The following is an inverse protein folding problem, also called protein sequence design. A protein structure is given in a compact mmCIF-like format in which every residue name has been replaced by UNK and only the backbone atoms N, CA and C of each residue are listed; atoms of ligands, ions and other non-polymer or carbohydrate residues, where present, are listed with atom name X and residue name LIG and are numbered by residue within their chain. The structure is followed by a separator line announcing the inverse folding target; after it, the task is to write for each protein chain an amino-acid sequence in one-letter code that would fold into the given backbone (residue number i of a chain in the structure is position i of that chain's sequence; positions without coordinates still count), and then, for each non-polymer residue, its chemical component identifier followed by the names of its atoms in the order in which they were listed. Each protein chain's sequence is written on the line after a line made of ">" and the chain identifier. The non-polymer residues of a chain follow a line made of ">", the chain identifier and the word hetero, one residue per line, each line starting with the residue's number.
data_IF_494784827583
#
_entry.id   IF_494784827583
#
_cell.length_a   1.000
_cell.length_b   1.000
_cell.length_c   1.000
_cell.angle_alpha   90.00
_cell.angle_beta   90.00
_cell.angle_gamma   90.00
#
_symmetry.space_group_name_H-M   'P 1'
#
loop_
_entity.id
_entity.type
_entity.pdbx_description
1 polymer ?
#
# COMPACT_ATOMS: atom_id res chain seq x y z
N UNK A 1 26.44 24.02 6.04
CA UNK A 1 24.99 24.47 4.94
C UNK A 1 25.72 25.40 4.09
N UNK A 2 26.59 26.18 4.19
CA UNK A 2 26.97 27.23 3.28
C UNK A 2 28.12 26.40 2.25
N UNK A 3 28.16 25.71 2.70
CA UNK A 3 29.15 24.72 1.55
C UNK A 3 28.15 23.44 0.61
N UNK A 4 27.01 23.48 0.75
CA UNK A 4 26.31 22.75 0.41
C UNK A 4 25.39 23.61 -0.58
N UNK A 5 24.90 25.05 -0.07
CA UNK A 5 24.75 25.75 -0.86
C UNK A 5 25.26 26.18 -2.17
N UNK A 6 27.17 26.62 -2.02
CA UNK A 6 28.21 26.32 -2.87
C UNK A 6 27.98 25.42 -3.78
N UNK A 7 28.20 24.31 -3.56
CA UNK A 7 28.27 23.26 -4.56
C UNK A 7 27.09 23.03 -5.15
N UNK A 8 25.86 22.74 -5.03
CA UNK A 8 24.32 23.48 -5.24
C UNK A 8 24.57 24.12 -6.47
N UNK A 9 25.25 25.64 -5.70
CA UNK A 9 25.00 26.79 -7.28
C UNK A 9 25.59 26.37 -8.42
N UNK A 10 26.80 25.49 -7.69
CA UNK A 10 28.27 25.40 -9.21
C UNK A 10 27.75 24.26 -10.06
N UNK A 11 27.40 22.98 -9.11
CA UNK A 11 26.38 22.23 -10.33
C UNK A 11 25.36 22.43 -10.73
N UNK A 12 24.62 23.75 -10.40
CA UNK A 12 23.39 24.21 -11.29
C UNK A 12 23.81 25.17 -12.38
N UNK A 13 25.00 25.67 -12.16
CA UNK A 13 25.52 26.26 -13.84
C UNK A 13 25.80 25.27 -14.22
N UNK A 14 26.80 24.46 -14.49
CA UNK A 14 27.45 23.54 -14.57
C UNK A 14 26.86 22.66 -15.86
N UNK A 15 25.63 22.63 -15.30
CA UNK A 15 24.58 21.85 -15.73
C UNK A 15 23.73 22.51 -16.90
N UNK A 16 24.21 23.57 -17.10
CA UNK A 16 23.81 24.41 -18.28
C UNK A 16 24.71 24.62 -18.93
N UNK A 17 25.82 24.03 -18.81
CA UNK A 17 26.85 24.97 -19.87
C UNK A 17 27.41 23.46 -20.31
N UNK A 18 26.82 22.04 -20.01
CA UNK A 18 27.88 20.67 -20.15
C UNK A 18 26.62 19.69 -19.98
N UNK A 19 27.33 18.85 -20.65
CA UNK A 19 25.80 17.52 -20.29
C UNK A 19 26.21 17.09 -18.86
N UNK A 20 25.34 15.67 -18.48
CA UNK A 20 25.57 15.33 -17.01
C UNK A 20 26.23 14.17 -17.02
N UNK A 21 27.34 13.82 -18.05
CA UNK A 21 27.80 12.68 -18.44
C UNK A 21 29.24 13.43 -17.94
N UNK A 22 29.40 14.95 -18.40
CA UNK A 22 30.57 15.42 -18.26
C UNK A 22 31.51 15.45 -17.20
N UNK A 23 33.15 15.12 -17.06
CA UNK A 23 33.44 14.59 -15.77
C UNK A 23 33.35 16.23 -14.58
N UNK A 24 33.55 17.06 -14.89
CA UNK A 24 33.01 18.48 -14.30
C UNK A 24 31.97 17.93 -13.73
N UNK A 25 30.50 17.99 -13.97
CA UNK A 25 29.21 17.78 -13.75
C UNK A 25 29.06 16.48 -12.84
N UNK A 26 30.33 15.42 -13.21
CA UNK A 26 29.83 14.39 -12.21
C UNK A 26 30.74 14.90 -10.94
N UNK A 27 31.89 15.49 -11.38
CA UNK A 27 32.94 16.27 -9.61
C UNK A 27 31.80 17.28 -9.08
N UNK A 28 30.83 17.49 -9.54
CA UNK A 28 30.40 18.75 -8.86
C UNK A 28 29.03 17.93 -8.35
N UNK A 29 28.80 16.68 -8.78
CA UNK A 29 27.48 16.31 -8.30
C UNK A 29 28.65 15.38 -7.07
N UNK A 30 29.39 14.85 -7.22
CA UNK A 30 29.89 14.43 -5.97
C UNK A 30 30.27 15.30 -4.80
N UNK A 31 30.94 16.39 -4.85
CA UNK A 31 31.33 17.73 -4.16
C UNK A 31 29.82 18.20 -3.41
N UNK A 32 28.75 18.09 -4.60
CA UNK A 32 27.52 18.10 -3.94
C UNK A 32 26.88 16.56 -2.49
N UNK A 33 27.43 15.85 -3.10
CA UNK A 33 26.66 14.61 -2.33
C UNK A 33 27.56 14.27 -1.01
N UNK A 34 28.63 14.30 -1.01
CA UNK A 34 29.77 14.32 0.17
C UNK A 34 29.73 15.54 1.42
N UNK A 35 29.44 16.77 0.53
CA UNK A 35 29.57 18.15 1.49
C UNK A 35 28.07 17.54 2.09
N UNK A 36 26.96 17.17 1.88
CA UNK A 36 25.82 16.70 2.28
C UNK A 36 25.90 15.78 3.73
N UNK A 37 26.06 15.02 2.84
CA UNK A 37 26.56 13.22 3.85
C UNK A 37 27.52 14.04 5.28
N UNK A 38 28.12 14.68 5.25
CA UNK A 38 29.06 15.32 6.28
C UNK A 38 28.41 16.08 7.19
N UNK A 39 27.78 16.48 6.32
CA UNK A 39 26.66 18.10 6.93
C UNK A 39 25.68 16.72 7.62
N UNK A 40 25.09 16.11 7.40
CA UNK A 40 23.97 14.93 7.85
C UNK A 40 24.31 14.48 8.70
N UNK A 41 25.63 13.56 9.16
CA UNK A 41 26.21 12.96 9.94
C UNK A 41 27.20 13.90 11.23
N UNK A 42 27.30 15.10 11.10
CA UNK A 42 27.69 16.29 12.09
C UNK A 42 26.61 16.93 12.82
N UNK A 43 25.18 16.96 12.30
CA UNK A 43 24.19 18.14 12.40
C UNK A 43 23.19 17.45 12.83
N UNK A 44 22.59 16.78 13.66
CA UNK A 44 21.86 16.16 14.67
C UNK A 44 20.53 17.76 14.82
N UNK A 45 18.78 17.11 14.86
CA UNK A 45 18.00 17.65 13.68
C UNK A 45 18.21 19.17 13.98
N UNK A 46 18.71 19.63 12.81
CA UNK A 46 18.65 20.98 12.09
C UNK A 46 16.98 21.11 11.58
N UNK A 47 17.04 22.69 11.71
CA UNK A 47 15.53 22.60 10.59
C UNK A 47 16.94 22.66 9.04
N UNK A 48 15.61 21.75 8.57
CA UNK A 48 16.48 21.65 7.16
C UNK A 48 16.95 20.08 6.71
N UNK A 49 16.98 19.02 7.58
CA UNK A 49 17.72 17.51 7.49
C UNK A 49 16.91 17.47 5.72
N UNK A 50 15.44 17.34 5.77
CA UNK A 50 14.71 16.72 4.64
C UNK A 50 15.02 17.31 3.39
N UNK A 51 14.92 18.60 3.49
CA UNK A 51 15.66 19.99 2.31
C UNK A 51 16.94 19.05 1.95
N UNK A 52 17.72 19.13 2.69
CA UNK A 52 19.58 18.62 2.11
C UNK A 52 19.28 17.02 1.57
N UNK A 53 18.35 16.24 2.26
CA UNK A 53 18.09 15.22 1.77
C UNK A 53 17.48 14.85 0.25
N UNK A 54 16.23 15.65 0.28
CA UNK A 54 15.44 16.18 -1.07
C UNK A 54 16.45 16.43 -2.26
N UNK A 55 17.25 17.99 -1.94
CA UNK A 55 17.96 18.37 -2.96
C UNK A 55 19.21 17.31 -3.27
N UNK A 56 19.59 16.25 -2.70
CA UNK A 56 20.83 15.29 -3.17
C UNK A 56 20.41 14.15 -3.76
N UNK A 57 18.78 14.03 -3.64
CA UNK A 57 18.19 12.77 -4.37
C UNK A 57 17.82 12.97 -5.30
N UNK A 58 17.46 14.43 -5.95
CA UNK A 58 16.68 15.26 -6.72
C UNK A 58 17.83 15.28 -7.73
N UNK A 59 18.95 16.09 -7.54
CA UNK A 59 20.38 17.04 -7.83
C UNK A 59 21.23 16.22 -8.69
N UNK A 60 21.91 15.14 -7.52
CA UNK A 60 22.86 14.11 -7.96
C UNK A 60 22.33 12.62 -8.16
N UNK A 61 21.00 12.17 -8.06
CA UNK A 61 20.67 10.85 -8.63
C UNK A 61 19.26 11.37 -9.65
N UNK A 62 18.73 11.33 -9.42
CA UNK A 62 17.10 11.61 -9.66
C UNK A 62 17.32 12.08 -11.16
N UNK A 63 18.08 13.61 -11.43
CA UNK A 63 17.82 14.17 -12.65
C UNK A 63 19.01 12.91 -13.85
N UNK A 64 20.00 12.79 -12.98
CA UNK A 64 20.94 12.03 -14.18
C UNK A 64 20.15 10.59 -14.62
N UNK A 65 19.34 10.16 -13.52
CA UNK A 65 18.62 8.86 -13.78
C UNK A 65 17.74 9.13 -14.98
N UNK A 66 16.66 10.00 -15.12
CA UNK A 66 15.99 10.60 -16.09
C UNK A 66 16.67 10.54 -17.71
N UNK A 67 17.59 11.25 -17.72
CA UNK A 67 18.80 11.40 -18.50
C UNK A 67 19.27 10.04 -19.10
N UNK A 68 19.39 9.14 -17.92
CA UNK A 68 19.97 7.78 -18.56
C UNK A 68 18.53 7.16 -18.96
N UNK A 69 17.58 7.11 -18.75
CA UNK A 69 16.22 6.84 -19.11
C UNK A 69 15.78 6.87 -20.40
N UNK A 70 16.19 8.21 -20.74
CA UNK A 70 15.63 8.69 -22.46
C UNK A 70 17.00 8.23 -23.23
N UNK A 71 18.20 8.21 -22.88
CA UNK A 71 19.19 7.81 -23.85
C UNK A 71 19.11 6.03 -23.73
N UNK A 72 18.75 5.48 -23.21
CA UNK A 72 18.06 4.01 -22.97
C UNK A 72 16.87 3.58 -24.17
N UNK A 73 16.01 4.55 -24.12
CA UNK A 73 14.61 4.62 -24.72
C UNK A 73 15.28 4.72 -25.95
N UNK A 74 16.07 6.11 -26.26
CA UNK A 74 16.80 6.21 -27.56
C UNK A 74 17.13 5.71 -28.52
N UNK A 75 18.26 4.54 -27.83
CA UNK A 75 19.28 3.30 -28.21
C UNK A 75 18.24 2.62 -28.86
N UNK A 76 17.39 2.22 -27.83
CA UNK A 76 16.73 0.97 -27.89
C UNK A 76 15.55 0.75 -29.14
N UNK A 77 14.75 2.52 -29.51
CA UNK A 77 14.66 2.43 -30.93
C UNK A 77 15.44 2.55 -32.23
N UNK A 78 16.79 2.53 -32.05
CA UNK A 78 18.07 2.29 -33.35
C UNK A 78 17.66 0.64 -33.49
N UNK A 79 17.16 -0.61 -33.33
CA UNK A 79 17.30 -1.53 -34.05
C UNK A 79 18.50 -2.26 -33.83
N UNK A 80 18.41 -3.16 -34.45
CA UNK A 80 19.38 -4.24 -34.01
C UNK A 80 21.08 -3.62 -34.46
N UNK A 81 21.41 -2.82 -34.95
CA UNK A 81 22.53 -1.96 -35.55
C UNK A 81 23.07 -0.82 -34.53
N UNK A 82 22.33 -0.73 -33.81
CA UNK A 82 22.21 -0.20 -31.99
C UNK A 82 22.38 -1.00 -30.61
N UNK A 83 22.14 -1.96 -31.18
CA UNK A 83 22.45 -3.35 -29.94
C UNK A 83 23.45 -2.85 -28.68
N UNK A 84 24.66 -3.00 -29.47
CA UNK A 84 26.05 -2.57 -28.47
C UNK A 84 26.08 -1.16 -28.29
N UNK A 85 25.48 -0.12 -28.89
CA UNK A 85 25.27 1.05 -27.85
C UNK A 85 24.33 1.08 -26.92
N UNK A 86 22.68 -0.13 -27.15
CA UNK A 86 22.58 0.07 -26.41
C UNK A 86 22.74 -0.49 -24.80
N UNK A 87 23.62 -1.46 -24.99
CA UNK A 87 24.35 -2.34 -23.92
C UNK A 87 25.24 -1.69 -23.30
N UNK A 88 26.00 -0.77 -23.77
CA UNK A 88 27.07 0.12 -23.03
C UNK A 88 26.19 1.45 -22.54
N UNK A 89 25.05 2.09 -22.99
CA UNK A 89 24.15 2.63 -21.61
C UNK A 89 23.55 2.28 -21.16
N UNK A 90 22.98 0.95 -21.12
CA UNK A 90 22.48 0.36 -20.02
C UNK A 90 23.72 -0.19 -18.76
N UNK A 91 25.11 -0.39 -19.43
CA UNK A 91 25.92 -1.26 -18.47
C UNK A 91 26.17 0.13 -17.78
N UNK A 92 26.28 0.73 -18.53
CA UNK A 92 26.78 2.44 -17.37
C UNK A 92 25.52 3.26 -16.62
N UNK A 93 24.56 3.15 -17.19
CA UNK A 93 23.17 3.16 -15.85
C UNK A 93 23.09 2.38 -15.08
N UNK A 94 22.96 0.60 -14.79
CA UNK A 94 23.45 -0.04 -14.13
C UNK A 94 24.53 0.20 -13.02
N UNK A 95 25.89 0.37 -13.27
CA UNK A 95 26.41 0.72 -12.66
C UNK A 95 26.83 2.26 -11.83
N UNK A 96 25.80 3.15 -12.85
CA UNK A 96 25.56 4.30 -11.99
C UNK A 96 24.22 4.23 -10.79
N UNK A 97 23.36 3.22 -10.63
CA UNK A 97 22.56 3.39 -10.22
C UNK A 97 23.15 1.85 -8.96
N UNK A 98 24.28 0.74 -9.00
CA UNK A 98 24.97 0.54 -8.05
C UNK A 98 26.19 1.54 -7.11
N UNK A 99 26.77 2.56 -8.13
CA UNK A 99 27.19 3.62 -6.90
C UNK A 99 26.63 3.92 -6.12
N UNK A 100 24.84 4.49 -6.60
CA UNK A 100 24.19 5.54 -6.05
C UNK A 100 23.61 4.51 -4.60
N UNK A 101 23.03 3.20 -4.52
CA UNK A 101 23.23 2.28 -3.62
C UNK A 101 23.90 1.69 -2.85
N UNK A 102 25.16 1.87 -3.06
CA UNK A 102 26.44 1.56 -2.56
C UNK A 102 26.41 3.37 -1.18
N UNK A 103 26.46 4.40 -2.25
CA UNK A 103 26.05 5.45 -1.37
C UNK A 103 24.92 5.71 -0.20
N UNK A 104 23.55 5.59 -0.69
CA UNK A 104 22.66 5.50 0.44
C UNK A 104 22.34 4.51 1.21
N UNK A 105 23.13 3.05 1.24
CA UNK A 105 23.56 2.03 2.24
C UNK A 105 24.20 2.33 3.17
N UNK A 106 25.34 3.27 2.50
CA UNK A 106 26.63 3.56 3.23
C UNK A 106 25.79 4.48 4.64
N UNK A 107 25.26 5.64 3.68
CA UNK A 107 24.89 6.28 4.76
C UNK A 107 23.84 6.26 5.23
N UNK A 108 22.37 5.27 5.26
CA UNK A 108 21.95 4.60 6.43
C UNK A 108 22.64 4.03 7.03
N UNK A 109 23.89 3.19 6.85
CA UNK A 109 24.21 2.83 8.09
C UNK A 109 25.48 3.13 8.91
N UNK A 110 25.79 4.42 8.50
CA UNK A 110 26.24 5.63 9.31
C UNK A 110 25.33 6.44 10.30
N UNK A 111 24.30 7.22 9.70
CA UNK A 111 23.26 7.47 10.45
C UNK A 111 22.59 6.64 11.63
N UNK A 112 22.45 5.19 11.18
CA UNK A 112 22.26 4.37 12.67
C UNK A 112 23.17 4.41 13.68
N UNK A 113 24.28 4.60 13.32
CA UNK A 113 26.00 4.09 14.14
C UNK A 113 25.76 5.25 14.84
N UNK A 114 25.41 6.45 13.86
CA UNK A 114 25.95 7.77 14.64
C UNK A 114 24.72 8.25 15.59
N UNK A 115 23.75 7.68 15.40
CA UNK A 115 22.23 8.40 15.91
C UNK A 115 21.25 7.36 16.68
N UNK A 116 21.68 5.95 16.65
CA UNK A 116 20.96 4.99 17.47
C UNK A 116 20.38 3.65 16.11
N UNK A 117 20.45 2.16 16.71
CA UNK A 117 19.56 1.76 15.60
C UNK A 117 17.96 1.59 15.68
N UNK A 118 18.19 1.80 14.44
CA UNK A 118 17.12 1.45 13.76
C UNK A 118 16.32 0.38 13.29
N UNK A 119 17.03 -0.77 13.35
CA UNK A 119 17.19 -1.99 12.70
C UNK A 119 17.24 -2.32 11.37
N UNK A 120 18.13 -1.59 10.49
CA UNK A 120 18.33 -1.48 9.85
C UNK A 120 19.73 -2.35 9.13
N UNK A 121 19.34 -3.66 8.79
CA UNK A 121 20.45 -4.07 7.97
C UNK A 121 20.64 -4.53 6.99
N UNK A 122 22.49 -4.02 5.94
CA UNK A 122 22.65 -4.23 4.57
C UNK A 122 22.47 -5.49 4.25
N UNK A 123 22.18 -5.75 3.00
CA UNK A 123 21.90 -7.55 2.58
C UNK A 123 23.33 -7.87 2.63
N UNK A 124 24.75 -7.79 2.45
CA UNK A 124 25.68 -8.52 2.81
C UNK A 124 25.66 -8.93 4.35
N UNK A 125 25.03 -8.40 5.27
CA UNK A 125 24.20 -9.25 6.77
C UNK A 125 23.47 -9.81 6.69
N UNK A 126 22.59 -10.09 5.62
CA UNK A 126 21.16 -10.41 5.90
C UNK A 126 21.43 -12.13 5.09
N UNK A 127 22.89 -12.72 4.70
CA UNK A 127 23.23 -14.02 4.55
C UNK A 127 22.84 -15.00 6.46
N UNK A 128 22.62 -14.05 7.32
CA UNK A 128 21.74 -14.56 8.97
C UNK A 128 20.74 -13.57 8.86
N UNK A 129 20.39 -13.24 8.74
CA UNK A 129 18.61 -13.36 9.31
C UNK A 129 17.75 -13.33 8.74
N UNK A 130 17.28 -15.30 9.07
CA UNK A 130 16.36 -15.78 8.79
C UNK A 130 15.11 -14.86 9.74
N UNK A 131 13.87 -14.40 8.89
CA UNK A 131 12.68 -13.93 9.28
C UNK A 131 12.64 -12.59 9.71
N UNK A 132 12.26 -11.70 9.42
CA UNK A 132 11.73 -10.32 9.83
C UNK A 132 10.47 -10.02 10.02
N UNK A 133 9.56 -11.28 10.33
CA UNK A 133 7.87 -10.81 10.71
C UNK A 133 7.48 -10.19 12.28
N UNK A 134 9.12 -9.34 12.67
CA UNK A 134 8.95 -9.54 14.31
C UNK A 134 9.25 -8.45 14.80
N UNK A 135 9.58 -7.23 13.88
CA UNK A 135 9.54 -5.64 14.44
C UNK A 135 8.55 -4.72 14.01
N UNK A 136 7.55 -5.14 14.58
CA UNK A 136 6.67 -3.53 15.13
C UNK A 136 6.15 -3.92 16.75
N UNK A 137 7.33 -4.52 17.00
CA UNK A 137 7.85 -4.09 18.66
C UNK A 137 8.26 -2.88 18.94
N UNK A 138 7.30 -2.12 19.67
CA UNK A 138 7.68 -0.74 20.43
C UNK A 138 8.02 -0.09 19.70
N UNK A 139 6.93 1.07 18.63
CA UNK A 139 7.05 2.15 17.92
C UNK A 139 8.22 2.79 19.14
N UNK A 140 9.53 2.90 18.40
CA UNK A 140 10.25 4.04 19.33
C UNK A 140 9.68 5.20 18.43
N UNK A 141 9.50 6.39 19.56
CA UNK A 141 9.11 7.34 18.86
C UNK A 141 9.73 8.35 17.70
N UNK A 142 9.46 8.21 16.13
CA UNK A 142 9.67 8.77 15.48
C UNK A 142 10.95 9.88 15.50
N UNK A 143 12.06 9.61 15.81
CA UNK A 143 13.09 10.38 15.56
C UNK A 143 13.76 10.70 14.52
N UNK A 144 14.33 11.66 14.40
CA UNK A 144 14.57 12.31 12.77
C UNK A 144 15.47 11.43 11.98
N UNK A 145 16.59 10.94 12.76
CA UNK A 145 17.40 9.64 11.98
C UNK A 145 16.79 8.35 11.82
N UNK A 146 16.03 8.13 12.54
CA UNK A 146 14.75 6.98 11.56
C UNK A 146 14.19 7.29 10.61
N UNK A 147 13.72 8.30 10.54
CA UNK A 147 13.11 9.38 9.62
C UNK A 147 14.17 9.27 8.04
N UNK A 148 15.07 10.03 8.23
CA UNK A 148 16.37 9.66 7.75
C UNK A 148 16.83 8.42 7.01
N UNK A 149 16.83 7.25 7.47
CA UNK A 149 17.58 6.42 7.04
C UNK A 149 16.49 5.80 6.22
N UNK A 150 14.69 5.69 6.77
CA UNK A 150 13.81 5.45 5.99
C UNK A 150 13.52 5.91 4.64
N UNK A 151 14.19 6.96 4.47
CA UNK A 151 13.68 8.05 3.24
C UNK A 151 15.12 7.45 2.56
N UNK A 152 16.36 6.84 2.94
CA UNK A 152 17.49 6.15 2.55
C UNK A 152 17.02 5.08 1.81
N UNK A 153 16.12 4.16 2.97
CA UNK A 153 15.71 3.04 2.07
C UNK A 153 14.73 3.45 1.01
N UNK A 154 14.29 4.06 1.19
CA UNK A 154 13.35 4.44 0.02
C UNK A 154 13.76 4.70 -1.24
N UNK A 155 14.52 5.65 -1.49
CA UNK A 155 15.86 5.88 -2.37
C UNK A 155 16.30 4.41 -2.43
N UNK A 156 16.66 3.60 -1.88
CA UNK A 156 17.45 2.27 -2.04
C UNK A 156 16.44 1.46 -3.33
N UNK A 157 15.37 1.27 -2.96
CA UNK A 157 13.98 0.72 -3.37
C UNK A 157 13.56 1.55 -4.74
N UNK A 158 13.93 2.99 -4.86
CA UNK A 158 13.82 3.52 -5.65
C UNK A 158 14.66 2.86 -7.33
N UNK A 159 15.47 3.01 -6.59
CA UNK A 159 17.31 2.37 -7.21
C UNK A 159 16.83 1.05 -8.07
N UNK A 160 16.28 0.17 -6.95
CA UNK A 160 16.43 -1.28 -7.40
C UNK A 160 15.05 -1.56 -8.56
N UNK A 161 14.63 -0.06 -8.47
CA UNK A 161 13.02 -0.11 -9.25
C UNK A 161 13.70 0.28 -10.74
N UNK A 162 14.39 1.00 -10.63
CA UNK A 162 14.91 1.64 -12.04
C UNK A 162 16.05 0.86 -12.73
N UNK A 163 16.40 -0.06 -11.68
CA UNK A 163 17.55 -1.17 -12.63
C UNK A 163 16.83 -2.34 -13.35
N UNK A 164 15.67 -2.70 -12.34
CA UNK A 164 14.66 -3.86 -12.83
C UNK A 164 13.94 -3.18 -13.97
N UNK A 165 13.95 -2.37 -14.15
CA UNK A 165 13.15 -1.94 -15.59
C UNK A 165 14.04 -1.37 -16.61
N UNK A 166 15.35 -1.71 -16.21
CA UNK A 166 16.47 -1.54 -17.35
C UNK A 166 16.80 -3.01 -17.91
N UNK A 167 16.55 -3.83 -17.47
CA UNK A 167 17.35 -5.22 -17.24
C UNK A 167 16.89 -5.84 -18.93
N UNK A 168 17.16 -6.75 -19.24
CA UNK A 168 17.56 -7.74 -20.38
C UNK A 168 15.98 -8.08 -20.91
N UNK A 169 15.37 -8.55 -20.10
CA UNK A 169 14.16 -8.89 -19.64
C UNK A 169 12.24 -8.17 -19.59
N UNK A 170 11.83 -7.34 -20.80
CA UNK A 170 10.66 -7.14 -20.53
C UNK A 170 9.63 -7.29 -20.21
N UNK A 171 9.68 -8.82 -20.20
CA UNK A 171 8.47 -9.36 -19.63
C UNK A 171 8.24 -9.87 -18.35
N UNK A 172 9.34 -10.03 -17.57
CA UNK A 172 9.12 -9.92 -16.12
C UNK A 172 10.44 -8.96 -15.42
N UNK A 173 9.39 -7.99 -15.06
CA UNK A 173 10.90 -6.81 -14.07
C UNK A 173 10.60 -7.59 -12.67
N UNK A 174 11.90 -8.21 -12.36
CA UNK A 174 12.16 -8.46 -10.91
C UNK A 174 11.89 -7.05 -10.12
N UNK A 175 11.21 -7.13 -9.12
CA UNK A 175 10.74 -5.93 -8.26
C UNK A 175 10.77 -6.28 -6.84
N UNK A 176 11.57 -7.48 -6.25
CA UNK A 176 11.72 -8.15 -5.10
C UNK A 176 12.44 -7.38 -4.82
N UNK A 177 13.89 -6.87 -4.83
CA UNK A 177 14.77 -6.18 -4.19
C UNK A 177 14.10 -4.52 -3.95
N UNK A 178 13.59 -4.04 -4.70
CA UNK A 178 12.79 -2.98 -4.27
C UNK A 178 11.78 -2.94 -3.53
N UNK A 179 10.68 -3.98 -3.56
CA UNK A 179 9.80 -4.23 -2.31
C UNK A 179 10.06 -4.29 -1.05
N UNK A 180 11.42 -5.42 -1.21
CA UNK A 180 12.11 -5.62 0.19
C UNK A 180 12.77 -4.18 0.55
N UNK A 181 13.37 -2.89 0.18
CA UNK A 181 13.82 -1.99 0.47
C UNK A 181 12.70 -1.35 0.89
N UNK A 182 11.04 -0.90 0.76
CA UNK A 182 10.12 -0.18 0.79
C UNK A 182 9.70 -0.78 2.29
N UNK A 183 9.59 -2.00 2.71
CA UNK A 183 9.47 -2.61 3.65
C UNK A 183 10.50 -2.32 4.73
N UNK A 184 11.55 -2.41 4.66
CA UNK A 184 12.33 -2.17 5.48
C UNK A 184 12.29 -0.95 6.11
N UNK A 185 11.91 0.32 4.99
CA UNK A 185 11.45 1.51 5.05
C UNK A 185 10.34 1.51 5.99
N UNK A 186 9.44 0.95 5.94
CA UNK A 186 7.98 0.67 7.02
C UNK A 186 8.37 0.41 8.39
N UNK A 187 9.03 -0.60 8.17
CA UNK A 187 9.88 -0.72 9.38
C UNK A 187 10.40 0.12 10.53
N UNK A 188 11.38 0.70 10.11
CA UNK A 188 12.34 1.48 10.29
C UNK A 188 11.50 3.12 10.51
N UNK A 189 10.51 3.60 9.81
CA UNK A 189 10.11 4.61 9.64
C UNK A 189 8.17 4.60 9.66
N UNK A 190 7.77 4.04 9.86
CA UNK A 190 6.01 3.32 10.03
C UNK A 190 5.24 4.89 10.21
N UNK A 191 5.42 5.95 10.30
CA UNK A 191 4.71 7.05 9.84
C UNK A 191 4.84 7.72 8.90
N UNK A 192 5.68 7.54 8.15
CA UNK A 192 5.53 8.33 6.89
C UNK A 192 5.20 7.35 5.78
N UNK A 193 4.10 8.19 4.87
CA UNK A 193 3.18 7.58 3.75
C UNK A 193 4.10 7.00 2.65
N UNK A 194 5.51 7.69 2.25
CA UNK A 194 5.57 7.57 1.25
C UNK A 194 6.29 5.87 0.72
N UNK A 195 6.85 5.36 1.35
CA UNK A 195 7.02 4.13 1.44
C UNK A 195 5.77 3.13 1.11
N UNK A 196 5.07 3.43 1.65
CA UNK A 196 3.40 2.50 1.51
C UNK A 196 2.94 3.10 -0.18
N UNK A 197 3.07 4.13 -0.65
CA UNK A 197 2.69 4.97 -1.95
C UNK A 197 3.85 3.95 -2.83
N UNK A 198 4.83 3.96 -2.58
CA UNK A 198 6.15 2.72 -3.68
C UNK A 198 5.54 1.75 -3.46
N UNK A 199 5.28 1.14 -2.70
CA UNK A 199 4.62 -0.01 -2.75
C UNK A 199 3.19 -0.08 -3.68
N UNK A 200 2.49 0.63 -3.27
CA UNK A 200 1.16 1.21 -4.52
C UNK A 200 1.53 0.97 -6.44
N UNK A 201 2.71 1.44 -6.18
CA UNK A 201 2.94 1.89 -7.55
C UNK A 201 3.87 -0.02 -8.28
N UNK A 202 4.57 -0.31 -7.40
CA UNK A 202 4.78 -1.99 -7.39
C UNK A 202 3.80 -2.85 -7.94
N UNK A 203 2.25 -2.91 -6.98
CA UNK A 203 1.24 -3.17 -6.86
C UNK A 203 0.51 -2.73 -8.71
N UNK A 204 0.91 -1.44 -8.57
CA UNK A 204 0.01 -0.86 -10.40
C UNK A 204 0.68 -1.79 -11.53
N UNK A 205 2.54 -1.98 -11.52
CA UNK A 205 3.20 -2.45 -12.36
C UNK A 205 2.69 -3.84 -12.51
N UNK A 206 2.47 -4.24 -11.18
CA UNK A 206 1.57 -6.02 -11.03
C UNK A 206 0.25 -6.57 -11.54
N UNK A 207 0.09 -5.17 -11.84
CA UNK A 207 -1.78 -5.29 -12.53
C UNK A 207 -2.55 -5.64 -11.43
N UNK A 208 -1.71 -5.37 -10.06
CA UNK A 208 -3.01 -5.95 -8.44
C UNK A 208 -3.27 -4.99 -7.97
N UNK A 209 -4.79 -3.99 -8.90
CA UNK A 209 -5.44 -2.72 -8.22
C UNK A 209 -6.08 -3.29 -6.90
N UNK A 210 -6.28 -3.80 -5.94
CA UNK A 210 -6.90 -3.97 -4.55
C UNK A 210 -5.76 -3.93 -4.00
N UNK A 211 -4.38 -4.48 -4.16
CA UNK A 211 -3.10 -4.43 -3.54
C UNK A 211 -2.76 -2.79 -3.46
N UNK A 212 -3.26 -2.02 -4.67
CA UNK A 212 -2.64 -1.15 -4.83
C UNK A 212 -2.92 0.10 -4.17
N UNK A 213 -5.03 -0.11 -4.04
CA UNK A 213 -5.62 0.79 -3.35
C UNK A 213 -5.03 0.46 -1.81
N UNK A 214 -5.19 -0.72 -1.14
CA UNK A 214 -4.78 -1.21 0.14
C UNK A 214 -3.08 -0.01 0.53
N UNK A 215 -2.41 -0.12 -0.47
CA UNK A 215 -1.40 0.54 0.03
C UNK A 215 -1.46 1.92 0.02
N UNK A 216 -1.93 2.21 -0.96
CA UNK A 216 -2.50 3.78 -0.69
C UNK A 216 -3.14 4.41 -0.12
N UNK A 217 -4.01 3.56 0.61
CA UNK A 217 -4.79 4.06 1.47
C UNK A 217 -4.13 3.50 2.68
N UNK A 218 -3.19 3.07 3.08
CA UNK A 218 -2.10 2.85 4.04
C UNK A 218 -0.91 4.72 3.67
N UNK A 219 -0.50 4.92 2.67
CA UNK A 219 0.12 5.66 2.50
C UNK A 219 -0.76 6.94 3.42
N UNK A 220 -2.29 7.15 3.49
CA UNK A 220 -2.97 8.30 3.61
C UNK A 220 -3.53 8.04 5.55
N UNK A 221 -3.01 7.01 5.72
CA UNK A 221 -3.42 6.58 7.21
C UNK A 221 -2.23 6.44 8.05
N UNK A 222 -1.33 6.94 7.57
CA UNK A 222 0.34 7.23 8.98
C UNK A 222 -0.04 9.00 9.31
N UNK A 223 0.80 8.82 10.78
CA UNK A 223 0.43 10.09 11.13
C UNK A 223 1.80 11.24 9.66
N UNK A 224 2.37 10.98 8.99
CA UNK A 224 3.25 11.95 7.96
C UNK A 224 2.55 11.08 6.50
N UNK A 225 1.29 11.52 6.06
CA UNK A 225 0.67 11.11 4.86
C UNK A 225 1.46 11.07 3.62
N UNK A 226 1.62 10.43 2.52
CA UNK A 226 1.92 11.28 1.45
C UNK A 226 0.84 11.95 0.37
N UNK A 227 0.33 12.90 0.27
CA UNK A 227 -0.83 13.50 -0.34
C UNK A 227 -0.90 13.42 -2.17
N UNK A 228 0.34 12.75 -2.61
CA UNK A 228 -0.12 12.30 -3.93
C UNK A 228 -1.03 11.09 -3.90
N UNK A 229 -0.44 10.27 -3.20
CA UNK A 229 -1.61 9.09 -2.49
C UNK A 229 -3.14 9.42 -2.89
N UNK A 230 -3.46 10.46 -3.11
CA UNK A 230 -5.02 10.84 -2.63
C UNK A 230 -5.04 11.30 -4.27
N UNK A 231 -4.69 11.91 -5.02
CA UNK A 231 -4.70 11.90 -6.38
C UNK A 231 -4.54 10.59 -7.26
N UNK A 232 -3.45 9.84 -6.93
CA UNK A 232 -3.35 8.56 -7.61
C UNK A 232 -4.73 7.96 -7.36
N UNK A 233 -5.01 7.81 -6.63
CA UNK A 233 -6.28 6.88 -5.88
C UNK A 233 -7.64 7.49 -6.71
N UNK A 234 -7.82 8.54 -7.03
CA UNK A 234 -8.83 9.19 -7.68
C UNK A 234 -8.88 8.50 -9.56
N UNK A 235 -7.53 8.45 -9.86
CA UNK A 235 -7.53 8.28 -11.14
C UNK A 235 -7.64 6.75 -11.25
N UNK A 236 -7.29 5.94 -10.34
CA UNK A 236 -6.94 4.71 -10.31
C UNK A 236 -8.84 4.14 -9.96
N UNK A 237 -9.68 4.81 -9.21
CA UNK A 237 -10.78 4.20 -9.28
C UNK A 237 -11.98 5.05 -10.39
N UNK A 238 -11.54 5.87 -11.03
CA UNK A 238 -11.64 6.12 -12.32
C UNK A 238 -11.86 5.09 -13.55
N UNK A 239 -10.49 4.46 -13.20
CA UNK A 239 -10.02 3.53 -14.21
C UNK A 239 -10.91 2.07 -14.11
N UNK A 240 -11.18 1.38 -12.68
CA UNK A 240 -12.07 0.65 -12.16
C UNK A 240 -13.13 0.89 -12.54
N UNK A 241 -14.20 1.74 -12.05
CA UNK A 241 -14.82 2.09 -12.71
C UNK A 241 -16.12 1.62 -13.97
N UNK A 242 -14.97 1.99 -15.23
CA UNK A 242 -15.20 1.24 -16.49
C UNK A 242 -15.54 -0.33 -16.32
N UNK A 243 -14.58 -1.02 -15.85
CA UNK A 243 -14.45 -2.20 -15.98
C UNK A 243 -15.44 -3.15 -14.95
N UNK A 244 -15.93 -2.56 -13.89
CA UNK A 244 -16.88 -2.78 -12.97
C UNK A 244 -18.19 -2.72 -13.70
N UNK A 245 -18.39 -1.58 -14.62
CA UNK A 245 -19.54 -1.57 -15.67
C UNK A 245 -19.64 -2.61 -16.46
N UNK A 246 -18.42 -3.05 -16.93
CA UNK A 246 -18.50 -4.05 -18.20
C UNK A 246 -18.74 -5.39 -17.18
N UNK A 247 -18.99 -5.80 -15.89
CA UNK A 247 -18.84 -7.18 -15.15
C UNK A 247 -20.21 -7.50 -15.14
N UNK A 248 -21.14 -5.87 -14.91
CA UNK A 248 -22.52 -5.49 -14.71
C UNK A 248 -23.28 -6.48 -15.74
N UNK A 249 -22.34 -6.38 -17.26
CA UNK A 249 -22.92 -6.40 -18.86
C UNK A 249 -22.77 -8.02 -19.31
N UNK A 250 -21.31 -8.43 -18.47
CA UNK A 250 -21.27 -9.65 -18.91
C UNK A 250 -22.45 -10.70 -17.99
N UNK A 251 -22.56 -10.13 -16.91
CA UNK A 251 -23.57 -10.77 -16.27
C UNK A 251 -24.91 -11.72 -16.93
N UNK A 252 -25.51 -10.22 -17.19
CA UNK A 252 -26.63 -9.65 -18.18
C UNK A 252 -26.69 -10.84 -19.21
N UNK A 253 -25.65 -10.73 -20.19
CA UNK A 253 -25.68 -11.87 -21.08
C UNK A 253 -25.52 -13.05 -21.21
N UNK A 254 -25.15 -13.63 -20.04
CA UNK A 254 -25.21 -15.06 -19.54
C UNK A 254 -26.91 -15.43 -19.36
N UNK A 255 -27.43 -14.81 -19.18
CA UNK A 255 -29.30 -14.64 -18.97
C UNK A 255 -30.00 -14.57 -20.33
N UNK A 256 -29.46 -13.82 -21.04
CA UNK A 256 -30.34 -13.55 -22.28
C UNK A 256 -29.72 -14.93 -23.40
N UNK A 257 -28.87 -15.81 -23.33
CA UNK A 257 -28.45 -16.93 -24.37
C UNK A 257 -29.30 -18.70 -23.64
N UNK A 258 -29.91 -18.40 -22.84
CA UNK A 258 -30.46 -19.48 -22.76
C UNK A 258 -32.55 -19.35 -22.74
N UNK A 259 -32.87 -18.63 -23.46
CA UNK A 259 -33.82 -18.59 -24.29
C UNK A 259 -34.24 -19.08 -25.71
N UNK A 260 -34.37 -20.80 -25.36
CA UNK A 260 -35.07 -21.04 -26.50
C UNK A 260 -36.43 -20.91 -26.76
N UNK A 261 -36.46 -20.35 -27.62
CA UNK A 261 -38.30 -20.20 -28.48
C UNK A 261 -39.01 -21.42 -28.44
N UNK A 262 -39.57 -21.92 -27.00
CA UNK A 262 -40.38 -22.86 -27.03
C UNK A 262 -41.97 -22.27 -26.28
N UNK A 263 -43.20 -21.88 -27.28
CA UNK A 263 -44.44 -21.85 -27.21
C UNK A 263 -44.80 -22.62 -25.97
N UNK A 264 -45.49 -22.46 -25.05
CA UNK A 264 -46.25 -23.09 -24.05
C UNK A 264 -45.58 -22.64 -22.55
N UNK A 265 -46.74 -21.87 -21.79
CA UNK A 265 -47.33 -21.02 -20.57
C UNK A 265 -47.22 -21.61 -19.47
N UNK A 266 -46.68 -21.06 -18.44
CA UNK A 266 -46.01 -21.34 -17.32
C UNK A 266 -45.00 -20.71 -16.67
N UNK A 267 -46.05 -19.20 -15.93
CA UNK A 267 -45.01 -18.24 -14.86
C UNK A 267 -44.37 -18.75 -14.14
N UNK A 268 -42.98 -20.06 -14.30
CA UNK A 268 -42.10 -20.10 -12.80
C UNK A 268 -41.90 -18.72 -12.26
N UNK A 269 -42.29 -18.83 -10.95
CA UNK A 269 -41.35 -17.81 -10.21
C UNK A 269 -40.25 -18.56 -9.65
N UNK A 270 -38.91 -18.05 -10.52
CA UNK A 270 -38.08 -18.29 -9.97
C UNK A 270 -37.44 -17.92 -8.71
N UNK A 271 -37.39 -19.08 -7.60
CA UNK A 271 -36.67 -19.27 -6.60
C UNK A 271 -35.61 -18.88 -6.73
N UNK A 272 -34.83 -18.08 -5.69
CA UNK A 272 -33.42 -17.26 -5.87
C UNK A 272 -32.43 -18.54 -6.14
N UNK A 273 -31.97 -18.52 -7.48
CA UNK A 273 -31.36 -19.61 -7.72
C UNK A 273 -29.73 -19.14 -7.33
N UNK A 274 -28.99 -19.76 -6.72
CA UNK A 274 -27.38 -19.59 -6.66
C UNK A 274 -27.04 -19.25 -7.63
N UNK A 275 -26.34 -18.44 -7.98
CA UNK A 275 -25.41 -17.99 -9.38
C UNK A 275 -24.81 -19.21 -9.63
N UNK A 276 -24.93 -19.77 -11.10
CA UNK A 276 -23.97 -20.76 -11.70
C UNK A 276 -22.47 -20.13 -10.61
N UNK A 277 -21.97 -21.80 -10.37
CA UNK A 277 -20.43 -21.49 -9.41
C UNK A 277 -19.59 -21.15 -10.58
N UNK A 278 -19.05 -19.97 -10.92
CA UNK A 278 -18.21 -19.97 -11.74
C UNK A 278 -16.50 -20.09 -11.51
N UNK A 279 -15.85 -20.59 -12.33
CA UNK A 279 -14.34 -20.83 -11.94
C UNK A 279 -13.98 -19.58 -10.93
N UNK A 280 -12.39 -20.38 -9.88
CA UNK A 280 -12.10 -19.55 -9.10
C UNK A 280 -11.40 -18.61 -9.72
N UNK A 281 -10.66 -18.84 -10.67
CA UNK A 281 -9.85 -17.53 -11.92
C UNK A 281 -10.67 -16.64 -11.92
N UNK A 282 -11.43 -16.78 -12.24
CA UNK A 282 -12.16 -15.52 -12.72
C UNK A 282 -12.89 -14.98 -11.78
N UNK A 283 -13.20 -15.77 -10.24
CA UNK A 283 -13.73 -15.08 -9.19
C UNK A 283 -12.63 -14.39 -8.56
N UNK A 284 -11.02 -14.44 -8.33
CA UNK A 284 -10.41 -14.08 -8.23
C UNK A 284 -9.53 -12.60 -8.97
N UNK A 285 -10.06 -12.80 -10.71
CA UNK A 285 -10.22 -11.74 -11.21
C UNK A 285 -11.12 -10.18 -11.16
N UNK A 286 -12.42 -11.01 -10.85
CA UNK A 286 -13.16 -10.32 -10.71
C UNK A 286 -13.71 -9.84 -9.34
N UNK A 287 -13.54 -10.37 -8.09
CA UNK A 287 -13.77 -9.81 -6.50
C UNK A 287 -12.48 -8.40 -6.31
N UNK A 288 -11.52 -8.40 -6.69
CA UNK A 288 -10.59 -6.97 -6.51
C UNK A 288 -11.10 -6.23 -7.06
N UNK A 289 -11.83 -6.04 -8.38
CA UNK A 289 -12.85 -5.17 -9.14
C UNK A 289 -13.75 -4.36 -8.38
N UNK A 290 -14.65 -5.59 -7.73
CA UNK A 290 -15.75 -5.18 -7.16
C UNK A 290 -15.43 -4.73 -5.99
N UNK A 291 -14.47 -4.63 -5.38
CA UNK A 291 -14.27 -4.29 -4.00
C UNK A 291 -13.67 -2.73 -4.01
N UNK A 292 -12.64 -2.56 -5.15
CA UNK A 292 -11.99 -1.27 -5.30
C UNK A 292 -13.13 -0.31 -6.04
N UNK A 293 -13.93 -0.93 -6.96
CA UNK A 293 -15.24 -0.14 -7.16
C UNK A 293 -15.94 0.81 -6.18
N UNK A 294 -16.52 -0.19 -5.14
CA UNK A 294 -17.41 0.05 -3.82
C UNK A 294 -16.34 1.05 -2.75
N UNK A 295 -15.21 0.63 -2.56
CA UNK A 295 -14.44 1.87 -1.98
C UNK A 295 -14.35 2.93 -2.77
N UNK A 296 -13.99 2.91 -3.98
CA UNK A 296 -14.01 4.22 -4.53
C UNK A 296 -14.91 5.10 -4.85
N UNK A 297 -16.39 4.51 -4.31
CA UNK A 297 -17.83 5.22 -4.07
C UNK A 297 -17.74 6.74 -2.85
N UNK A 298 -17.16 5.59 -2.01
CA UNK A 298 -17.08 5.88 -0.71
C UNK A 298 -16.07 6.78 -0.79
N UNK A 299 -14.99 6.83 -1.32
CA UNK A 299 -13.63 7.51 -1.12
C UNK A 299 -13.92 8.94 -1.93
N UNK A 300 -14.85 8.85 -2.89
CA UNK A 300 -14.83 10.13 -4.04
C UNK A 300 -15.92 10.55 -3.67
N UNK A 301 -16.83 9.91 -3.04
CA UNK A 301 -18.50 10.38 -2.72
C UNK A 301 -19.38 10.90 -3.88
N UNK A 302 -18.87 9.89 -5.23
CA UNK A 302 -20.06 9.90 -6.44
C UNK A 302 -20.97 8.95 -6.38
N UNK A 303 -21.64 9.06 -6.98
CA UNK A 303 -22.80 8.25 -6.96
C UNK A 303 -23.15 6.74 -5.66
N UNK A 304 -23.16 8.10 -4.72
CA UNK A 304 -23.38 6.94 -3.17
C UNK A 304 -24.85 6.23 -2.98
N UNK A 305 -26.34 6.33 -4.67
CA UNK A 305 -27.36 5.65 -4.11
C UNK A 305 -26.69 4.49 -4.95
N UNK A 306 -26.06 4.19 -5.71
CA UNK A 306 -25.37 2.77 -6.37
C UNK A 306 -24.70 1.88 -5.67
N UNK A 307 -24.42 2.41 -4.20
CA UNK A 307 -22.90 1.86 -3.04
C UNK A 307 -23.53 0.55 -2.78
N UNK A 308 -24.84 0.35 -2.48
CA UNK A 308 -25.48 -0.58 -2.10
C UNK A 308 -25.76 -1.94 -3.06
N UNK A 309 -26.46 -1.70 -4.08
CA UNK A 309 -25.75 -2.80 -5.89
C UNK A 309 -24.28 -2.98 -5.15
N UNK A 310 -23.90 -2.18 -5.55
CA UNK A 310 -22.00 -2.50 -5.19
C UNK A 310 -21.80 -3.32 -4.40
N UNK A 311 -21.62 -2.76 -3.30
CA UNK A 311 -21.79 -3.76 -1.72
C UNK A 311 -22.44 -5.17 -1.99
N UNK A 312 -23.93 -5.39 -2.49
CA UNK A 312 -24.04 -6.89 -2.62
C UNK A 312 -23.06 -7.80 -3.38
N UNK A 313 -23.04 -6.78 -4.74
CA UNK A 313 -22.38 -8.17 -5.53
C UNK A 313 -21.06 -8.16 -5.00
N UNK A 314 -19.91 -7.15 -4.25
CA UNK A 314 -18.75 -7.18 -3.78
C UNK A 314 -19.03 -8.37 -2.53
N UNK A 315 -19.73 -8.65 -1.74
CA UNK A 315 -20.54 -9.28 -0.55
C UNK A 315 -20.40 -11.18 -1.16
N UNK A 316 -21.55 -10.73 -1.98
CA UNK A 316 -21.86 -12.25 -3.04
C UNK A 316 -20.26 -12.64 -3.72
N UNK A 317 -19.49 -12.18 -3.94
CA UNK A 317 -18.31 -12.81 -4.29
C UNK A 317 -17.31 -13.28 -3.36
N UNK A 318 -17.30 -12.22 -2.61
CA UNK A 318 -16.18 -12.47 -1.26
C UNK A 318 -16.86 -13.58 -0.79
N UNK A 319 -18.40 -14.30 -0.62
CA UNK A 319 -19.22 -15.24 0.05
C UNK A 319 -18.99 -16.67 -0.62
N UNK A 320 -18.97 -16.42 -1.93
CA UNK A 320 -18.49 -17.37 -2.51
C UNK A 320 -16.61 -17.63 -2.71
N UNK A 321 -15.93 -16.73 -2.34
CA UNK A 321 -14.97 -16.47 -2.44
C UNK A 321 -14.23 -17.62 -0.96
N UNK A 322 -15.04 -17.15 -0.08
CA UNK A 322 -14.47 -17.75 1.34
C UNK A 322 -15.11 -19.06 1.67
N UNK A 323 -16.02 -19.53 1.16
CA UNK A 323 -16.79 -20.84 1.30
C UNK A 323 -15.91 -22.20 0.03
N UNK A 324 -14.88 -21.60 -0.98
CA UNK A 324 -14.28 -22.75 -1.80
C UNK A 324 -12.78 -23.39 -0.96
N UNK A 325 -12.86 -24.76 -1.07
CA UNK A 325 -12.11 -25.57 -0.42
C UNK A 325 -11.11 -24.93 -0.72
N UNK A 326 -10.60 -24.65 -1.91
CA UNK A 326 -9.05 -24.36 -2.64
C UNK A 326 -8.23 -23.59 -1.94
N UNK A 327 -9.31 -21.95 -1.06
CA UNK A 327 -8.82 -21.15 -0.82
C UNK A 327 -8.61 -21.45 0.82
N UNK A 328 -8.66 -22.12 1.44
CA UNK A 328 -8.66 -22.50 2.64
C UNK A 328 -6.84 -23.64 2.58
N UNK A 329 -6.68 -24.17 1.20
CA UNK A 329 -5.63 -25.12 1.44
C UNK A 329 -4.67 -23.97 0.60
N UNK A 330 -4.91 -23.19 0.04
CA UNK A 330 -3.77 -22.16 -0.81
C UNK A 330 -3.02 -21.45 0.71
N UNK A 331 -4.19 -20.85 1.53
CA UNK A 331 -3.61 -20.22 2.46
C UNK A 331 -2.16 -21.24 3.51
N UNK A 332 -2.66 -22.64 3.80
CA UNK A 332 -1.95 -22.98 4.25
C UNK A 332 -0.35 -23.39 3.45
N UNK A 333 -0.48 -23.56 2.11
CA UNK A 333 0.77 -23.95 1.18
C UNK A 333 1.13 -22.78 0.90
N UNK A 334 0.89 -21.68 0.99
CA UNK A 334 1.32 -20.17 1.06
C UNK A 334 1.54 -19.09 1.90
N UNK A 335 1.73 -19.21 3.19
CA UNK A 335 2.27 -18.24 4.36
C UNK A 335 3.31 -17.43 2.62
N UNK A 336 3.53 -17.02 1.70
CA UNK A 336 4.70 -16.21 1.13
C UNK A 336 4.54 -14.70 2.10
N UNK A 337 5.33 -14.65 2.83
CA UNK A 337 6.19 -13.58 3.55
C UNK A 337 5.89 -12.29 2.85
N UNK A 338 5.52 -11.82 1.39
CA UNK A 338 5.39 -11.59 0.71
C UNK A 338 4.26 -10.01 0.36
N UNK A 339 2.73 -10.61 0.86
CA UNK A 339 1.92 -9.68 1.34
C UNK A 339 1.09 -10.10 2.21
N UNK A 340 0.24 -8.88 3.18
CA UNK A 340 -1.14 -9.33 3.67
C UNK A 340 -1.85 -10.17 2.72
N UNK A 341 -2.36 -10.84 3.55
CA UNK A 341 -3.62 -11.89 2.60
C UNK A 341 -5.07 -11.29 1.47
N UNK A 342 -5.31 -11.34 0.56
CA UNK A 342 -6.14 -10.24 -0.31
C UNK A 342 -7.03 -9.81 0.91
N UNK A 343 -8.15 -10.92 2.02
CA UNK A 343 -8.73 -10.80 2.67
C UNK A 343 -8.52 -10.05 3.81
N UNK A 344 -7.36 -9.93 4.39
CA UNK A 344 -6.61 -8.87 4.57
C UNK A 344 -6.37 -7.26 4.48
N UNK A 345 -6.40 -7.42 3.04
CA UNK A 345 -6.59 -6.01 2.46
C UNK A 345 -7.48 -5.29 2.22
N UNK A 346 -9.23 -6.12 2.03
CA UNK A 346 -10.38 -5.53 2.18
C UNK A 346 -10.69 -5.22 3.21
N UNK A 347 -10.44 -6.27 4.48
CA UNK A 347 -10.62 -5.28 5.73
C UNK A 347 -9.47 -4.27 6.17
N UNK A 348 -8.54 -3.86 5.52
CA UNK A 348 -7.96 -2.95 5.63
C UNK A 348 -8.63 -1.81 4.89
N UNK A 349 -9.19 -2.02 3.57
CA UNK A 349 -9.66 -1.06 2.99
C UNK A 349 -11.15 -0.60 3.89
N UNK A 350 -11.63 -1.74 3.89
CA UNK A 350 -13.18 -1.30 4.86
C UNK A 350 -12.83 0.41 6.14
N UNK A 351 -11.87 -0.60 7.08
CA UNK A 351 -11.12 0.43 8.20
C UNK A 351 -11.09 1.43 7.32
N UNK A 352 -10.07 2.02 7.16
CA UNK A 352 -9.47 2.99 6.03
C UNK A 352 -10.75 4.48 5.77
N UNK A 353 -11.79 3.57 4.72
CA UNK A 353 -13.06 4.29 4.65
C UNK A 353 -14.20 4.74 6.07
N UNK A 354 -14.14 3.51 6.60
CA UNK A 354 -15.08 3.87 8.05
C UNK A 354 -14.00 5.41 8.71
N UNK A 355 -12.66 5.09 8.73
CA UNK A 355 -12.48 5.76 9.33
C UNK A 355 -12.45 7.40 8.98
N UNK A 356 -12.40 7.28 7.18
CA UNK A 356 -12.09 8.41 6.46
C UNK A 356 -13.63 8.80 6.26
N UNK A 357 -15.03 8.01 6.65
CA UNK A 357 -16.03 8.99 6.92
C UNK A 357 -16.43 9.57 8.03
N UNK A 358 -15.36 9.32 9.36
CA UNK A 358 -15.81 9.37 10.46
C UNK A 358 -15.02 10.66 10.92
N UNK A 359 -13.83 10.81 9.93
CA UNK A 359 -13.24 12.17 10.07
C UNK A 359 -13.88 13.27 9.61
N UNK A 360 -14.03 14.31 10.28
CA UNK A 360 -13.76 15.93 9.33
C UNK A 360 -13.08 16.08 8.48
N UNK A 361 -12.25 14.99 7.80
CA UNK A 361 -11.39 15.68 6.54
C UNK A 361 -11.60 15.87 5.60
N UNK A 362 -13.53 16.24 5.57
CA UNK A 362 -13.78 16.47 4.28
C UNK A 362 -15.05 17.69 4.48
N UNK A 363 -14.87 19.16 4.94
CA UNK A 363 -15.32 19.73 3.78
C UNK A 363 -15.32 19.74 2.41
N UNK A 364 -16.51 19.31 2.39
CA UNK A 364 -16.94 19.86 0.79
C UNK A 364 -16.40 20.93 0.11
N UNK A 365 -15.87 20.82 -0.53
CA UNK A 365 -15.66 22.55 -0.44
C UNK A 365 -16.68 22.69 -1.83
N UNK A 366 -17.96 23.75 -1.11
CA UNK A 366 -18.95 24.19 -1.62
C UNK A 366 -20.05 23.98 -1.91
N UNK A 367 -20.26 22.87 -1.16
CA UNK A 367 -21.54 22.81 -0.89
C UNK A 367 -22.42 23.21 0.23
N UNK A 368 -24.30 23.54 0.02
CA UNK A 368 -24.82 23.45 1.44
C UNK A 368 -24.48 23.05 2.70
N UNK A 369 -24.23 23.41 4.25
CA UNK A 369 -24.15 22.55 5.40
C UNK A 369 -25.26 21.56 5.41
N UNK A 370 -26.33 21.67 5.10
CA UNK A 370 -27.63 20.66 5.64
C UNK A 370 -27.16 19.27 4.02
N UNK A 371 -26.95 19.63 3.57
CA UNK A 371 -26.60 18.42 2.24
C UNK A 371 -25.62 18.04 2.69
N UNK A 372 -24.33 18.80 2.81
CA UNK A 372 -23.13 18.09 3.61
C UNK A 372 -23.30 17.13 4.67
N UNK A 373 -24.00 17.13 5.52
CA UNK A 373 -24.72 16.98 6.40
C UNK A 373 -25.33 15.58 5.96
N UNK A 374 -26.08 15.39 5.38
CA UNK A 374 -26.80 14.13 4.47
C UNK A 374 -26.55 13.41 4.01
N UNK A 375 -24.97 13.84 3.13
CA UNK A 375 -24.01 12.88 2.77
C UNK A 375 -23.07 12.61 3.33
N UNK A 376 -22.57 13.49 4.64
CA UNK A 376 -21.86 12.31 5.40
C UNK A 376 -22.48 11.46 6.06
N UNK A 377 -23.60 11.80 6.71
CA UNK A 377 -24.48 10.32 7.52
C UNK A 377 -25.00 9.76 6.33
N UNK A 378 -25.20 9.68 5.03
CA UNK A 378 -25.32 8.35 3.76
C UNK A 378 -23.67 7.42 3.94
N UNK A 379 -22.09 8.03 3.57
CA UNK A 379 -21.51 8.13 3.97
C UNK A 379 -21.20 7.30 5.40
N UNK A 380 -21.56 7.45 6.20
CA UNK A 380 -21.09 6.45 7.83
C UNK A 380 -21.92 5.41 7.47
N UNK A 381 -23.41 5.44 7.10
CA UNK A 381 -24.29 4.23 7.10
C UNK A 381 -23.65 3.61 6.29
N UNK A 382 -23.66 3.81 5.01
CA UNK A 382 -22.64 2.65 4.00
C UNK A 382 -20.85 2.20 4.52
N UNK A 383 -20.60 2.90 5.31
CA UNK A 383 -19.11 2.88 5.68
C UNK A 383 -19.27 1.72 6.77
N UNK A 384 -20.65 2.00 7.77
CA UNK A 384 -20.45 1.03 8.79
C UNK A 384 -21.45 -0.66 8.20
N UNK A 385 -22.19 -0.45 7.23
CA UNK A 385 -22.87 -1.59 6.67
C UNK A 385 -22.11 -2.54 5.86
N UNK A 386 -20.69 -1.87 5.20
CA UNK A 386 -19.50 -2.93 4.59
C UNK A 386 -18.80 -3.31 6.04
N UNK A 387 -18.37 -2.82 6.71
CA UNK A 387 -17.83 -3.48 7.76
C UNK A 387 -19.04 -4.31 8.46
N UNK A 388 -20.20 -3.95 8.87
CA UNK A 388 -21.02 -5.81 9.33
C UNK A 388 -20.92 -6.49 8.76
N UNK A 389 -21.23 -6.13 7.51
CA UNK A 389 -21.34 -7.54 6.35
C UNK A 389 -20.08 -8.05 5.89
N UNK A 390 -18.78 -7.53 6.29
CA UNK A 390 -17.70 -7.83 6.04
C UNK A 390 -17.44 -9.15 7.42
N UNK A 391 -18.15 -8.10 8.89
CA UNK A 391 -17.69 -9.06 10.09
C UNK A 391 -18.50 -10.54 9.94
N UNK A 392 -19.59 -10.55 9.65
CA UNK A 392 -20.44 -11.40 9.13
C UNK A 392 -20.16 -12.43 8.32
N UNK A 393 -19.56 -11.95 7.08
CA UNK A 393 -19.30 -13.15 6.30
C UNK A 393 -17.64 -13.95 6.57
N UNK A 394 -16.93 -13.00 7.24
CA UNK A 394 -15.77 -13.65 8.23
C UNK A 394 -15.82 -14.47 8.93
N UNK A 395 -17.02 -14.19 9.89
CA UNK A 395 -17.02 -14.97 11.13
C UNK A 395 -18.02 -16.13 10.49
N UNK A 396 -18.62 -16.53 9.53
CA UNK A 396 -19.52 -17.73 9.07
C UNK A 396 -18.57 -18.54 8.64
N UNK A 397 -17.40 -18.06 7.67
CA UNK A 397 -16.28 -18.62 7.26
C UNK A 397 -15.36 -19.23 8.23
N UNK A 398 -15.35 -18.29 9.26
CA UNK A 398 -14.64 -19.28 10.30
C UNK A 398 -15.43 -20.03 10.85
N UNK A 399 -16.30 -20.61 11.27
CA UNK A 399 -17.46 -21.10 12.24
C UNK A 399 -17.36 -22.31 11.13
N UNK A 400 -17.77 -21.70 9.82
CA UNK A 400 -17.17 -23.14 9.10
C UNK A 400 -16.38 -23.77 8.69
N UNK A 401 -15.13 -23.31 8.63
CA UNK A 401 -13.81 -23.84 8.95
C UNK A 401 -13.50 -24.89 10.01
N UNK A 402 -14.04 -24.19 11.01
CA UNK A 402 -14.19 -24.84 12.70
C UNK A 402 -14.92 -26.36 12.82
N UNK A 403 -15.78 -26.01 11.81
CA UNK A 403 -16.92 -27.29 12.18
C UNK A 403 -16.23 -28.40 10.68
N UNK A 404 -15.69 -27.85 9.66
CA UNK A 404 -14.79 -29.05 8.78
C UNK A 404 -13.73 -29.73 9.31
N UNK A 405 -13.19 -29.23 10.85
CA UNK A 405 -11.77 -29.65 10.63
C UNK A 405 -11.56 -30.20 12.07
N UNK A 406 -10.65 -30.88 12.60
CA UNK A 406 -10.48 -31.50 13.82
C UNK A 406 -9.09 -30.44 14.33
N UNK A 407 -8.67 -29.57 13.58
CA UNK A 407 -7.99 -29.03 13.90
C UNK A 407 -8.49 -27.84 14.60
N UNK A 408 -7.56 -26.96 15.68
CA UNK A 408 -7.83 -25.39 16.38
C UNK A 408 -8.19 -24.49 15.58
N UNK A 409 -9.69 -24.16 15.90
CA UNK A 409 -10.27 -22.58 15.25
C UNK A 409 -9.17 -21.61 15.04
N UNK A 410 -8.06 -21.47 15.56
CA UNK A 410 -6.84 -20.97 15.38
C UNK A 410 -6.24 -21.20 14.40
N UNK A 411 -6.31 -22.24 13.63
CA UNK A 411 -6.04 -22.24 11.92
C UNK A 411 -6.23 -21.75 11.17
N UNK A 412 -7.40 -21.09 11.61
CA UNK A 412 -8.81 -20.55 10.04
C UNK A 412 -7.46 -19.28 9.22
N UNK A 413 -7.38 -18.85 8.27
CA UNK A 413 -6.60 -17.79 8.01
C UNK A 413 -7.07 -16.94 7.63
N UNK A 414 -8.41 -17.02 7.98
CA UNK A 414 -9.70 -15.65 8.27
C UNK A 414 -9.88 -15.64 9.70
N UNK A 415 -9.09 -15.69 10.67
CA UNK A 415 -9.15 -15.27 12.17
C UNK A 415 -8.88 -14.15 11.96
N UNK A 416 -7.29 -13.95 11.94
CA UNK A 416 -6.33 -12.99 11.78
C UNK A 416 -7.45 -11.50 11.13
N UNK A 417 -8.02 -11.62 9.95
CA UNK A 417 -8.92 -9.98 9.41
C UNK A 417 -10.19 -10.37 10.26
N UNK A 418 -10.22 -11.16 10.63
CA UNK A 418 -11.98 -11.06 11.69
C UNK A 418 -11.32 -10.45 13.16
N UNK A 419 -10.46 -10.79 13.54
CA UNK A 419 -10.01 -10.03 14.77
C UNK A 419 -9.65 -8.58 14.80
N UNK A 420 -9.31 -8.04 13.78
CA UNK A 420 -9.00 -7.28 12.86
C UNK A 420 -10.22 -6.15 13.44
N UNK A 421 -11.14 -6.93 12.49
CA UNK A 421 -12.18 -5.82 12.51
C UNK A 421 -12.91 -5.66 13.73
N UNK A 422 -13.45 -6.52 14.31
CA UNK A 422 -13.93 -6.95 15.64
C UNK A 422 -13.63 -5.93 16.81
N UNK A 423 -12.03 -5.48 16.68
CA UNK A 423 -11.34 -4.88 17.77
C UNK A 423 -11.11 -3.66 16.95
N UNK A 424 -11.53 -3.35 16.07
CA UNK A 424 -12.39 -1.80 15.48
C UNK A 424 -13.28 -1.47 15.93
N UNK A 425 -14.27 -2.12 15.74
CA UNK A 425 -15.73 -2.25 16.10
C UNK A 425 -16.12 -2.03 17.71
N UNK A 426 -15.33 -2.82 18.13
CA UNK A 426 -15.46 -2.98 19.74
C UNK A 426 -14.19 -1.61 20.05
N UNK A 427 -13.99 -0.74 19.36
CA UNK A 427 -13.04 0.86 19.99
C UNK A 427 -13.77 2.08 19.80
N UNK A 428 -14.63 1.89 18.43
CA UNK A 428 -14.90 2.99 17.84
C UNK A 428 -16.53 3.10 18.15
N UNK A 429 -17.13 3.41 19.60
CA UNK A 429 -18.24 3.97 19.61
C UNK A 429 -18.89 5.20 19.31
N UNK A 430 -18.09 5.77 18.52
CA UNK A 430 -18.53 7.50 17.65
C UNK A 430 -19.38 6.77 16.75
N UNK A 431 -18.70 5.66 15.65
CA UNK A 431 -19.15 5.62 13.95
C UNK A 431 -20.40 4.31 14.03
N UNK A 432 -20.21 3.76 15.67
CA UNK A 432 -21.87 2.86 16.13
C UNK A 432 -22.80 4.05 16.66
N UNK A 433 -22.51 4.73 17.26
CA UNK A 433 -23.63 5.73 18.05
C UNK A 433 -24.24 6.69 16.60
N UNK A 434 -23.70 6.99 15.83
CA UNK A 434 -23.49 8.01 14.62
C UNK A 434 -24.48 7.51 13.67
N UNK A 435 -24.18 6.03 13.23
CA UNK A 435 -25.43 5.64 12.38
C UNK A 435 -26.68 5.04 12.95
N UNK A 436 -26.52 4.79 14.55
CA UNK A 436 -27.71 4.66 14.66
C UNK A 436 -28.61 5.91 15.61
N UNK A 437 -28.17 6.99 15.15
CA UNK A 437 -28.84 8.46 15.15
C UNK A 437 -28.82 8.47 16.88
N UNK A 438 -28.31 7.77 17.68
CA UNK A 438 -28.37 8.13 19.42
C UNK A 438 -27.68 9.76 19.40
N UNK A 439 -28.02 10.63 19.49
CA UNK A 439 -26.79 11.82 20.15
C UNK A 439 -25.90 11.27 21.86
N UNK A 440 -24.91 11.58 21.18
CA UNK A 440 -24.01 11.54 22.32
C UNK A 440 -24.08 12.00 23.52
N UNK A 441 -23.86 11.40 24.98
CA UNK A 441 -24.05 12.08 26.06
C UNK A 441 -23.53 13.41 26.04
N UNK A 442 -24.08 14.51 26.28
CA UNK A 442 -23.27 15.54 26.91
C UNK A 442 -22.70 15.65 28.13
N UNK A 443 -20.93 14.79 27.65
CA UNK A 443 -20.16 15.64 28.84
C UNK A 443 -19.07 14.56 29.16
N UNK A 444 -18.46 14.73 27.42
CA UNK A 444 -16.68 13.76 27.63
C UNK A 444 -15.90 15.25 27.65
N UNK A 445 -14.86 14.54 28.47
CA UNK A 445 -13.92 16.53 28.69
C UNK A 445 -13.11 16.49 27.42
N UNK A 446 -13.12 17.59 26.91
CA UNK A 446 -12.04 17.82 25.49
C UNK A 446 -10.70 17.41 24.97
N UNK A 447 -10.06 16.39 25.58
CA UNK A 447 -8.68 15.83 25.83
C UNK A 447 -8.52 14.92 25.31
N UNK A 448 -9.25 14.31 24.30
CA UNK A 448 -8.98 13.54 23.52
C UNK A 448 -8.88 13.80 21.97
N UNK A 449 -8.32 14.61 21.77
CA UNK A 449 -7.61 15.19 20.46
C UNK A 449 -6.36 14.38 20.34
N UNK A 450 -5.60 13.38 20.69
CA UNK A 450 -4.64 13.05 20.31
C UNK A 450 -4.71 11.44 19.34
N UNK A 451 -4.27 11.51 17.87
CA UNK A 451 -4.35 10.82 17.09
C UNK A 451 -3.63 9.28 17.41
N UNK A 452 -3.57 8.90 18.58
CA UNK A 452 -2.48 7.87 19.50
C UNK A 452 -3.13 6.94 18.93
N UNK A 453 -4.23 6.62 19.49
CA UNK A 453 -4.90 5.31 19.64
C UNK A 453 -5.27 4.54 18.40
N UNK A 454 -5.34 4.80 17.40
CA UNK A 454 -5.52 4.33 15.84
C UNK A 454 -4.30 3.69 15.57
N UNK A 455 -3.28 4.66 16.08
CA UNK A 455 -1.80 4.63 15.36
C UNK A 455 -1.56 2.90 16.08
N UNK A 456 -1.90 2.70 17.22
CA UNK A 456 -1.34 1.61 17.98
C UNK A 456 -2.02 0.27 17.96
N UNK A 457 -3.28 0.74 17.36
CA UNK A 457 -4.07 -0.37 16.49
C UNK A 457 -3.40 -1.11 15.17
N UNK A 458 -3.20 0.20 14.39
CA UNK A 458 -2.64 -0.15 13.38
C UNK A 458 -1.42 -1.18 13.30
N UNK A 459 -0.64 -0.99 14.51
CA UNK A 459 0.72 -1.85 14.49
C UNK A 459 0.74 -2.89 15.91
N UNK A 460 -0.38 -3.19 16.08
CA UNK A 460 -0.56 -4.15 17.14
C UNK A 460 -0.58 -6.01 16.69
N UNK A 461 -0.25 -6.55 16.98
CA UNK A 461 -0.40 -8.06 16.48
C UNK A 461 -1.38 -8.51 17.75
N UNK A 462 -2.68 -9.59 17.19
CA UNK A 462 -3.03 -10.28 18.08
C UNK A 462 -2.19 -10.93 18.85
N UNK A 463 -2.45 -11.54 20.25
CA UNK A 463 -1.10 -11.82 21.21
C UNK A 463 -1.16 -13.68 20.79
N UNK A 464 0.26 -13.71 20.49
CA UNK A 464 1.00 -14.68 20.29
C UNK A 464 0.87 -15.95 21.67
N UNK A 465 -0.15 -16.75 21.77
CA UNK A 465 -0.02 -18.00 22.41
C UNK A 465 1.30 -19.15 22.36
N UNK A 466 2.00 -18.93 22.52
CA UNK A 466 3.22 -19.66 22.51
C UNK A 466 4.30 -19.51 23.64
N UNK A 467 4.14 -20.07 24.89
CA UNK A 467 4.91 -19.95 26.32
C UNK A 467 4.08 -20.98 27.00
N UNK A 468 4.06 -22.35 26.89
CA UNK A 468 4.24 -23.37 27.79
C UNK A 468 5.16 -23.69 28.64
N UNK A 469 5.89 -22.95 29.62
CA UNK A 469 6.87 -23.80 29.89
C UNK A 469 6.30 -24.76 31.19
N UNK A 470 7.15 -26.01 30.64
CA UNK A 470 6.54 -27.04 31.70
C UNK A 470 6.88 -27.01 32.96
N UNK A 471 6.00 -26.15 33.86
CA UNK A 471 6.40 -26.72 35.31
C UNK A 471 6.69 -28.33 35.80
N UNK A 472 7.98 -27.69 36.55
CA UNK A 472 8.48 -28.92 37.24
C UNK A 472 7.77 -29.20 38.39
N UNK A 473 7.29 -30.38 38.21
CA UNK A 473 6.94 -30.75 39.81
C UNK A 473 7.82 -31.51 40.17
N UNK A 474 7.78 -31.64 41.44
CA UNK A 474 8.72 -32.54 42.33
C UNK A 474 8.49 -33.86 42.20
#
# INVERSE_FOLDING_TARGET
>A
MEKITLAEARLRQLSKERGFYDSANRAARAQLRDASQEWLLANPPLVKVEKVEQTVWKLCFYRPIEQFRQRVTAAAAGGVEKKDALLKVKRAFLQFLEEAASFYTALATQLQDAYGDCGFRPHDSASRACMAEAAVAAAQPASWHTAAVGRCLICLGDLSRYAAASGADASRKDTTTAEHHYRNAITVYPSGGNAFNQLAVLSLQAREEAAAVHFYFRSLAVAQPFPMARENLIMLFEGTRQKADGLKNASKGIITVTGTRGRGGGLKVMREGRRPSRPIQQLLEELPVRFVHMHGLLFTRINLDSFEVACDAAMADLDDFLHRPSVHRMHLCKESARAPSMVMQLVIMALFTAWAASGSAAASDGLPATVEGLQGQQLRSHALTQALRLTTKLAAAVAAAAAASTESVAASPFLAPLRLLLSWLSSDDKLVMAATGSAAPRGAPADIQKPGLVSELWLRRPPSILSTTPRKMN
#
